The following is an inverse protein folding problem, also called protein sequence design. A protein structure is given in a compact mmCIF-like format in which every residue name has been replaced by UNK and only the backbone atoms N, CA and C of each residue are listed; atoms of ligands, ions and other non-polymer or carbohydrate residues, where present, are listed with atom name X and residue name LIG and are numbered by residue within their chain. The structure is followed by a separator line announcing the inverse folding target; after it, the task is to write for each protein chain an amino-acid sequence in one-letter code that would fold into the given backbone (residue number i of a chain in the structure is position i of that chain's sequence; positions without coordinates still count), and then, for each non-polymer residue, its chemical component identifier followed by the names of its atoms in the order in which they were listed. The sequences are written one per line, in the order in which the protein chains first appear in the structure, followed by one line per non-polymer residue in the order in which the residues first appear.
data_IF_676662078787
#
_entry.id   IF_676662078787
#
_cell.length_a   1.000
_cell.length_b   1.000
_cell.length_c   1.000
_cell.angle_alpha   90.00
_cell.angle_beta   90.00
_cell.angle_gamma   90.00
#
_symmetry.space_group_name_H-M   'P 1'
#
loop_
_entity.id
_entity.type
_entity.pdbx_description
1 polymer ?
#
# COMPACT_ATOMS: atom_id res chain seq x y z
N UNK A 1 10.31 5.07 -19.03
CA UNK A 1 10.97 5.89 -19.32
C UNK A 1 12.34 6.17 -19.16
N UNK A 2 13.10 6.60 -18.22
CA UNK A 2 14.51 7.32 -18.36
C UNK A 2 14.83 5.52 -18.62
N UNK A 3 15.16 4.69 -17.75
CA UNK A 3 15.68 3.42 -18.16
C UNK A 3 15.85 2.77 -19.53
N UNK A 4 14.42 3.17 -20.52
CA UNK A 4 14.66 2.59 -21.84
C UNK A 4 15.85 3.76 -22.16
N UNK A 5 15.43 5.24 -22.01
CA UNK A 5 16.54 5.61 -22.59
C UNK A 5 18.11 5.30 -22.71
N UNK A 6 18.24 5.08 -21.13
CA UNK A 6 20.11 4.73 -20.66
C UNK A 6 20.47 3.60 -20.96
N UNK A 7 19.56 2.84 -21.35
CA UNK A 7 19.80 1.20 -22.17
C UNK A 7 19.96 1.41 -23.64
N UNK A 8 19.54 2.50 -24.09
CA UNK A 8 19.58 2.40 -25.53
C UNK A 8 20.83 3.61 -26.33
N UNK A 9 20.73 4.32 -25.01
CA UNK A 9 22.31 5.37 -24.82
C UNK A 9 23.79 4.36 -24.57
N UNK A 10 23.70 3.08 -23.78
CA UNK A 10 24.72 2.23 -23.75
C UNK A 10 24.82 0.99 -24.86
N UNK A 11 23.34 1.38 -25.24
CA UNK A 11 23.97 0.23 -26.69
C UNK A 11 24.87 0.61 -27.67
N UNK A 12 24.35 2.24 -28.06
CA UNK A 12 25.04 2.67 -28.51
C UNK A 12 26.62 3.70 -28.30
N UNK A 13 26.69 3.72 -26.99
CA UNK A 13 28.50 3.46 -26.57
C UNK A 13 29.21 2.41 -27.16
N UNK A 14 27.96 1.23 -26.57
CA UNK A 14 28.75 -0.17 -26.62
C UNK A 14 29.63 -0.47 -28.13
N UNK A 15 28.54 0.02 -29.09
CA UNK A 15 28.81 -0.31 -30.73
C UNK A 15 30.12 0.37 -30.99
N UNK A 16 30.10 1.63 -30.48
CA UNK A 16 31.21 2.91 -31.39
C UNK A 16 31.94 2.25 -30.07
N UNK A 17 32.78 2.00 -28.80
CA UNK A 17 33.59 1.15 -28.93
C UNK A 17 34.23 0.34 -28.94
N UNK A 18 33.19 -0.92 -29.81
CA UNK A 18 33.70 -2.40 -30.30
C UNK A 18 34.32 -2.20 -31.73
N UNK A 19 33.81 -0.63 -32.24
CA UNK A 19 33.99 -1.16 -33.50
C UNK A 19 35.45 -0.04 -33.48
N UNK A 20 36.09 0.64 -32.68
CA UNK A 20 37.23 1.25 -32.18
C UNK A 20 38.36 0.43 -31.44
N UNK A 21 38.08 -0.73 -30.85
CA UNK A 21 38.67 -1.86 -29.92
C UNK A 21 38.99 -2.96 -30.07
N UNK A 22 37.90 -3.50 -31.38
CA UNK A 22 37.86 -4.76 -31.34
C UNK A 22 37.61 -6.01 -30.31
N UNK A 23 37.35 -5.15 -29.15
CA UNK A 23 36.90 -5.65 -28.27
C UNK A 23 35.12 -6.53 -28.24
N UNK A 24 35.18 -7.60 -28.99
CA UNK A 24 33.55 -8.26 -28.77
C UNK A 24 33.28 -8.46 -27.60
N UNK A 25 33.76 -9.00 -26.36
CA UNK A 25 33.65 -9.23 -25.74
C UNK A 25 32.98 -7.72 -24.78
N UNK A 26 33.02 -6.95 -24.73
CA UNK A 26 32.11 -5.85 -24.02
C UNK A 26 30.52 -6.43 -24.84
N UNK A 27 29.81 -6.43 -25.56
CA UNK A 27 28.98 -6.68 -26.21
C UNK A 27 27.52 -7.71 -25.36
N UNK A 28 28.62 -9.19 -25.12
CA UNK A 28 27.75 -10.00 -23.98
C UNK A 28 27.57 -9.95 -22.91
N UNK A 29 28.68 -8.86 -22.40
CA UNK A 29 28.57 -8.53 -20.69
C UNK A 29 27.55 -7.62 -20.56
N UNK A 30 27.81 -6.41 -21.85
CA UNK A 30 26.42 -5.42 -21.72
C UNK A 30 24.79 -5.87 -21.80
N UNK A 31 25.15 -6.70 -22.54
CA UNK A 31 23.65 -7.60 -22.75
C UNK A 31 23.26 -7.79 -21.49
N UNK A 32 24.19 -8.54 -20.65
CA UNK A 32 23.82 -9.57 -19.76
C UNK A 32 23.76 -8.52 -18.58
N UNK A 33 24.55 -7.43 -18.49
CA UNK A 33 24.03 -6.70 -17.46
C UNK A 33 22.69 -5.98 -17.62
N UNK A 34 22.03 -5.32 -18.96
CA UNK A 34 21.16 -5.34 -19.26
C UNK A 34 19.67 -6.24 -18.86
N UNK A 35 20.41 -7.59 -19.21
CA UNK A 35 19.07 -8.42 -19.04
C UNK A 35 18.84 -8.64 -17.49
N UNK A 36 19.73 -8.33 -16.43
CA UNK A 36 19.76 -8.45 -15.06
C UNK A 36 18.99 -6.84 -14.93
N UNK A 37 19.10 -5.79 -15.22
CA UNK A 37 18.63 -4.93 -14.72
C UNK A 37 17.11 -5.04 -15.03
N UNK A 38 16.45 -5.50 -16.38
CA UNK A 38 14.84 -5.80 -16.46
C UNK A 38 14.49 -6.54 -15.69
N UNK A 39 15.31 -7.92 -15.60
CA UNK A 39 14.47 -9.05 -14.67
C UNK A 39 14.39 -8.09 -13.18
N UNK A 40 15.04 -7.43 -12.69
CA UNK A 40 14.96 -7.07 -11.86
C UNK A 40 13.61 -6.01 -12.06
N UNK A 41 13.64 -5.27 -12.63
CA UNK A 41 12.75 -3.92 -12.65
C UNK A 41 11.41 -4.34 -13.15
N UNK A 42 11.26 -5.62 -13.89
CA UNK A 42 10.46 -6.32 -13.91
C UNK A 42 9.51 -7.36 -13.17
N UNK A 43 10.46 -8.00 -12.28
CA UNK A 43 10.39 -8.76 -10.89
C UNK A 43 9.45 -7.60 -10.21
N UNK A 44 10.13 -6.78 -9.94
CA UNK A 44 9.40 -5.70 -9.02
C UNK A 44 7.84 -4.83 -9.42
N UNK A 45 7.94 -4.68 -10.55
CA UNK A 45 6.30 -4.93 -10.95
C UNK A 45 5.27 -5.60 -11.17
N UNK A 46 5.60 -6.55 -11.58
CA UNK A 46 5.05 -8.11 -11.25
C UNK A 46 4.73 -7.68 -9.70
N UNK A 47 5.79 -7.92 -8.87
CA UNK A 47 5.00 -8.07 -7.48
C UNK A 47 4.04 -6.78 -6.92
N UNK A 48 4.65 -5.67 -7.46
CA UNK A 48 3.26 -4.33 -7.04
C UNK A 48 2.25 -4.85 -7.55
N UNK A 49 2.05 -5.37 -8.96
CA UNK A 49 0.59 -5.66 -9.44
C UNK A 49 -0.30 -6.56 -8.85
N UNK A 50 0.68 -8.07 -8.19
CA UNK A 50 0.05 -8.85 -8.08
C UNK A 50 -0.46 -8.12 -6.83
N UNK A 51 0.67 -7.80 -5.62
CA UNK A 51 0.01 -6.91 -4.30
C UNK A 51 -1.03 -6.13 -4.23
N UNK A 52 -1.39 -5.30 -5.69
CA UNK A 52 -2.68 -4.55 -6.05
C UNK A 52 -3.70 -5.53 -6.16
N UNK A 53 -3.48 -6.42 -7.13
CA UNK A 53 -4.75 -7.25 -7.18
C UNK A 53 -5.13 -8.67 -6.45
N UNK A 54 -4.34 -8.62 -5.24
CA UNK A 54 -4.75 -9.12 -4.04
C UNK A 54 -5.36 -8.58 -2.63
N UNK A 55 -5.67 -7.46 -3.43
CA UNK A 55 -5.93 -6.30 -2.06
C UNK A 55 -5.20 -6.28 -0.77
N UNK A 56 -4.00 -6.49 -1.16
CA UNK A 56 -2.67 -6.18 -0.22
C UNK A 56 -2.72 -4.86 0.58
N UNK A 57 -2.22 -4.94 1.92
CA UNK A 57 -2.00 -3.61 2.57
C UNK A 57 -0.62 -3.01 1.90
N UNK A 58 -0.96 -1.43 1.15
CA UNK A 58 -0.35 -0.79 0.69
C UNK A 58 1.05 -0.37 1.48
N UNK A 59 1.45 -0.12 0.60
CA UNK A 59 3.22 -0.28 1.50
C UNK A 59 3.38 1.34 2.09
N UNK A 60 4.18 0.93 2.75
CA UNK A 60 4.31 2.39 3.95
C UNK A 60 2.95 2.66 4.91
N UNK A 61 1.90 1.88 4.92
CA UNK A 61 0.50 1.85 5.54
C UNK A 61 0.99 0.79 6.85
N UNK A 62 1.00 0.94 8.23
CA UNK A 62 0.92 0.14 9.35
C UNK A 62 -0.39 0.05 9.66
N UNK A 63 -0.97 -1.15 9.62
CA UNK A 63 -2.44 -1.49 10.07
C UNK A 63 -2.77 -0.98 11.73
N UNK A 64 -1.89 -1.46 12.64
CA UNK A 64 -1.81 -1.64 14.27
C UNK A 64 -1.29 0.23 14.35
N UNK A 65 -0.79 1.01 13.57
CA UNK A 65 -0.96 2.48 14.47
C UNK A 65 -1.88 3.11 13.58
N UNK A 66 -2.59 3.02 12.57
CA UNK A 66 -3.72 2.99 12.06
C UNK A 66 -4.85 2.66 13.30
N UNK A 67 -5.08 1.38 13.58
CA UNK A 67 -5.94 1.20 14.73
C UNK A 67 -5.67 1.57 15.60
N UNK A 68 -4.14 2.29 16.54
CA UNK A 68 -4.13 3.08 17.63
C UNK A 68 -4.77 4.56 17.51
N UNK A 69 -4.45 4.89 16.04
CA UNK A 69 -4.48 6.47 15.89
C UNK A 69 -6.51 6.72 16.21
N UNK A 70 -7.11 5.55 15.67
CA UNK A 70 -8.36 5.80 15.69
C UNK A 70 -8.95 5.38 17.20
N UNK A 71 -8.33 4.81 17.94
CA UNK A 71 -8.43 4.13 19.19
C UNK A 71 -8.33 5.71 20.19
N UNK A 72 -6.80 6.38 19.78
CA UNK A 72 -6.55 7.17 20.77
C UNK A 72 -7.38 8.59 20.20
N UNK A 73 -8.62 8.56 19.01
CA UNK A 73 -8.92 9.89 18.59
C UNK A 73 -9.89 10.43 19.07
N UNK A 74 -10.60 9.74 20.80
CA UNK A 74 -11.26 10.29 21.34
C UNK A 74 -11.69 9.01 22.15
N UNK A 75 -11.99 9.44 23.66
CA UNK A 75 -12.33 8.53 24.78
C UNK A 75 -13.44 8.03 24.80
N UNK A 76 -14.71 8.18 24.27
CA UNK A 76 -15.56 7.51 23.82
C UNK A 76 -15.07 6.38 23.28
N UNK A 77 -14.49 6.11 22.39
CA UNK A 77 -14.22 4.64 21.40
C UNK A 77 -13.41 3.98 22.69
N UNK A 78 -13.93 2.61 22.73
CA UNK A 78 -14.11 1.43 23.01
C UNK A 78 -13.17 0.36 22.64
N UNK A 79 -13.52 0.71 21.42
CA UNK A 79 -12.41 -0.43 20.84
C UNK A 79 -12.32 -0.38 19.49
N UNK A 80 -11.65 -0.66 18.76
CA UNK A 80 -11.37 -0.92 16.84
C UNK A 80 -11.11 -2.13 16.35
N UNK A 81 -11.67 -2.37 16.00
CA UNK A 81 -11.69 -4.34 15.32
C UNK A 81 -11.92 -4.44 14.59
N UNK A 82 -11.68 -5.23 13.43
CA UNK A 82 -12.08 -5.91 12.16
C UNK A 82 -11.87 -4.87 10.71
N UNK A 83 -10.43 -4.50 11.31
CA UNK A 83 -9.34 -3.11 10.45
C UNK A 83 -9.11 -3.64 9.24
N UNK A 84 -9.57 -3.67 8.07
CA UNK A 84 -9.27 -4.10 6.87
C UNK A 84 -8.46 -3.31 5.82
N UNK A 85 -7.56 -2.68 5.00
CA UNK A 85 -7.15 -1.75 4.78
C UNK A 85 -6.22 -2.48 3.49
N UNK A 86 -6.62 -1.79 2.04
CA UNK A 86 -6.46 -2.13 0.98
C UNK A 86 -5.95 -0.80 -0.23
N UNK A 87 -4.99 -1.37 -1.38
CA UNK A 87 -5.04 -0.23 -2.54
C UNK A 87 -6.13 -0.34 -3.28
N UNK A 88 -7.21 0.72 -3.64
CA UNK A 88 -7.97 0.84 -4.70
C UNK A 88 -7.27 1.30 -5.82
N UNK A 89 -6.22 1.91 -5.79
CA UNK A 89 -5.48 2.40 -7.00
C UNK A 89 -3.94 2.16 -6.60
N UNK A 90 -3.11 2.98 -7.74
CA UNK A 90 -1.36 3.46 -6.92
C UNK A 90 -1.37 4.48 -6.08
N UNK A 91 -2.88 5.16 -6.10
CA UNK A 91 -2.56 6.68 -5.49
C UNK A 91 -4.02 6.69 -3.98
N UNK A 92 -4.59 5.96 -4.00
CA UNK A 92 -5.74 5.70 -3.13
C UNK A 92 -5.86 4.60 -2.54
N UNK A 93 -6.36 4.45 -1.08
CA UNK A 93 -6.26 3.10 -0.45
C UNK A 93 -7.73 3.46 0.26
N UNK A 94 -8.26 2.00 0.55
CA UNK A 94 -9.59 2.34 1.82
C UNK A 94 -9.29 1.63 2.88
N UNK A 95 -10.11 1.49 3.56
CA UNK A 95 -10.58 1.03 5.11
C UNK A 95 -11.82 0.72 5.12
N UNK A 96 -12.02 -0.60 5.75
CA UNK A 96 -13.10 -0.85 6.26
C UNK A 96 -12.70 -1.21 8.10
N UNK A 97 -13.31 -0.46 8.82
CA UNK A 97 -13.31 -0.77 10.46
C UNK A 97 -14.48 -1.02 11.14
N UNK A 98 -14.76 -1.61 12.31
CA UNK A 98 -15.82 -1.99 13.28
C UNK A 98 -15.16 -0.70 14.58
N UNK A 99 -16.18 0.09 14.73
CA UNK A 99 -15.22 1.43 15.80
C UNK A 99 -16.62 1.04 17.21
N UNK A 100 -16.30 0.22 17.85
CA UNK A 100 -17.05 0.63 19.22
C UNK A 100 -17.29 1.73 19.76
N UNK A 101 -18.14 2.26 19.89
CA UNK A 101 -18.66 3.68 21.17
C UNK A 101 -19.44 3.13 22.36
N UNK A 102 -19.18 4.22 22.96
CA UNK A 102 -20.04 4.22 24.13
C UNK A 102 -21.20 5.13 24.40
N UNK A 103 -21.10 6.39 23.32
CA UNK A 103 -22.20 7.36 23.18
C UNK A 103 -22.03 7.15 21.89
N UNK A 104 -23.47 6.52 21.17
CA UNK A 104 -24.13 6.66 19.92
C UNK A 104 -24.49 7.82 19.48
N UNK A 105 -24.71 9.20 20.39
CA UNK A 105 -24.92 10.33 19.82
C UNK A 105 -24.34 11.11 19.51
N UNK A 106 -22.41 10.90 19.61
CA UNK A 106 -21.40 11.59 19.14
C UNK A 106 -21.06 10.90 17.74
N UNK A 107 -21.72 9.62 17.16
CA UNK A 107 -20.97 9.13 16.03
C UNK A 107 -20.89 10.13 15.20
N UNK A 108 -21.49 11.05 14.56
CA UNK A 108 -21.62 11.91 13.31
C UNK A 108 -20.20 12.97 13.74
N UNK A 109 -19.69 13.32 14.91
CA UNK A 109 -18.82 13.61 15.07
C UNK A 109 -17.65 13.29 15.33
N UNK A 110 -17.92 11.89 15.73
CA UNK A 110 -16.36 10.88 15.96
C UNK A 110 -16.22 10.93 14.20
N UNK A 111 -17.14 10.42 13.46
CA UNK A 111 -16.95 9.91 12.28
C UNK A 111 -16.41 11.15 11.53
N UNK A 112 -16.89 12.18 11.56
CA UNK A 112 -16.15 13.51 11.10
C UNK A 112 -14.92 13.21 11.18
N UNK A 113 -14.07 13.25 12.52
CA UNK A 113 -13.16 13.30 13.40
C UNK A 113 -12.10 12.50 12.61
N UNK A 114 -12.17 10.93 12.80
CA UNK A 114 -11.72 9.59 12.08
C UNK A 114 -11.67 10.24 10.59
N UNK A 115 -12.61 10.11 9.52
CA UNK A 115 -12.46 10.68 8.13
C UNK A 115 -11.36 11.66 8.09
N UNK A 116 -11.20 12.68 9.18
CA UNK A 116 -10.29 13.70 8.55
C UNK A 116 -8.57 12.97 9.06
N UNK A 117 -8.65 12.53 10.30
CA UNK A 117 -7.55 11.67 10.97
C UNK A 117 -6.78 11.11 9.83
N UNK A 118 -7.76 10.07 9.25
CA UNK A 118 -7.59 8.59 8.03
C UNK A 118 -7.06 9.49 6.53
N UNK A 119 -7.60 10.63 6.57
CA UNK A 119 -6.95 11.19 5.10
C UNK A 119 -5.49 11.91 5.48
N UNK A 120 -5.23 12.10 6.23
CA UNK A 120 -3.86 12.61 6.67
C UNK A 120 -3.09 11.31 6.63
N UNK A 121 -3.31 10.28 6.71
CA UNK A 121 -2.63 8.78 6.93
C UNK A 121 -2.61 7.71 5.44
N UNK A 122 -3.03 9.19 4.30
CA UNK A 122 -2.84 8.56 3.25
C UNK A 122 -4.45 7.51 2.78
N UNK A 123 -5.41 7.45 3.28
CA UNK A 123 -6.57 6.74 3.35
C UNK A 123 -7.87 7.67 3.11
N UNK A 124 -7.99 7.46 1.87
CA UNK A 124 -9.10 8.46 1.48
C UNK A 124 -10.67 7.86 1.28
N UNK A 125 -10.56 6.45 1.09
CA UNK A 125 -11.92 5.60 1.35
C UNK A 125 -12.22 5.37 2.55
N UNK A 126 -13.08 5.70 3.36
CA UNK A 126 -13.20 5.02 5.00
C UNK A 126 -14.71 4.62 5.07
N UNK A 127 -15.11 3.22 5.07
CA UNK A 127 -16.16 2.83 5.86
C UNK A 127 -16.33 2.15 7.13
N UNK A 128 -16.79 3.20 7.80
CA UNK A 128 -17.35 3.02 9.19
C UNK A 128 -18.21 2.66 9.92
N UNK A 129 -17.86 1.08 10.64
CA UNK A 129 -19.48 0.99 11.64
C UNK A 129 -19.40 0.86 12.81
N UNK A 130 -20.07 1.81 13.39
CA UNK A 130 -20.28 1.81 14.68
C UNK A 130 -21.37 0.98 15.34
N UNK A 131 -20.96 0.61 16.52
CA UNK A 131 -21.52 -0.53 17.37
C UNK A 131 -21.55 -0.30 18.61
N UNK A 132 -21.98 -0.97 20.01
CA UNK A 132 -21.87 -0.52 21.03
C UNK A 132 -20.78 -1.56 21.70
N UNK A 133 -20.41 -1.35 23.00
CA UNK A 133 -19.36 -2.39 23.20
C UNK A 133 -19.93 -3.82 23.73
N UNK A 134 -20.73 -3.73 24.10
CA UNK A 134 -21.60 -4.92 24.46
C UNK A 134 -22.15 -5.90 23.45
N UNK A 135 -22.19 -5.01 21.77
CA UNK A 135 -22.75 -6.09 20.54
C UNK A 135 -21.73 -7.13 19.80
N UNK A 136 -22.06 -8.32 19.83
CA UNK A 136 -21.42 -8.98 19.36
C UNK A 136 -21.23 -9.28 18.25
N UNK A 137 -19.69 -8.96 17.87
CA UNK A 137 -19.20 -9.05 15.64
C UNK A 137 -19.79 -10.22 15.23
N UNK A 138 -20.45 -10.07 14.46
CA UNK A 138 -20.95 -11.60 14.31
C UNK A 138 -20.38 -12.08 12.42
N UNK A 139 -19.51 -11.12 11.71
CA UNK A 139 -18.81 -11.07 10.71
C UNK A 139 -17.63 -12.35 10.76
N UNK A 140 -17.42 -12.97 9.51
CA UNK A 140 -16.57 -13.73 9.77
C UNK A 140 -14.91 -13.53 9.96
N UNK A 141 -14.53 -14.17 10.76
CA UNK A 141 -13.22 -13.28 11.11
C UNK A 141 -13.06 -12.47 12.35
N UNK A 142 -14.23 -11.82 12.36
CA UNK A 142 -13.95 -11.65 14.41
C UNK A 142 -13.83 -12.16 15.09
N UNK A 143 -12.99 -11.90 15.50
CA UNK A 143 -11.96 -12.74 16.85
C UNK A 143 -12.59 -11.92 18.10
N UNK A 144 -13.30 -12.50 18.98
CA UNK A 144 -13.52 -11.60 20.38
C UNK A 144 -12.35 -11.70 21.60
N UNK A 145 -12.31 -11.01 22.57
CA UNK A 145 -13.67 -10.35 22.57
C UNK A 145 -13.16 -9.21 21.86
N UNK A 146 -14.25 -8.47 21.26
CA UNK A 146 -14.77 -7.07 20.51
C UNK A 146 -14.67 -5.98 22.17
#
# INVERSE_FOLDING_TARGET
MAADTLVSVGVLISGIVISFTGWYVIDPIIGMVIAVVILISTAHLLHDSLRLSLDGVPTGIDSERIRKEILDADPGIANVHHLHIWAISTTENALTAHIAVRDTEQIPALKHRIKHLLEHTGITHATLEFERPEETCDDPGCNPPC
#
